data_IF_885223622196
#
_entry.id   IF_885223622196
#
_cell.length_a   1.000
_cell.length_b   1.000
_cell.length_c   1.000
_cell.angle_alpha   90.00
_cell.angle_beta   90.00
_cell.angle_gamma   90.00
#
_symmetry.space_group_name_H-M   'P 1'
#
loop_
_entity.id
_entity.type
_entity.pdbx_description
1 polymer ?
#
# COMPACT_ATOMS: atom_id res chain seq x y z
N UNK A 1 5.65 8.20 8.66
CA UNK A 1 4.47 7.33 9.36
C UNK A 1 4.17 6.02 8.91
N UNK A 2 3.98 4.60 9.17
CA UNK A 2 3.61 3.22 9.31
C UNK A 2 2.19 3.71 9.90
N UNK A 3 1.45 2.55 9.10
CA UNK A 3 0.02 2.37 9.18
C UNK A 3 -0.15 0.84 9.17
N UNK A 4 -0.56 -0.02 10.26
CA UNK A 4 -0.54 -1.50 10.24
C UNK A 4 -1.92 -1.43 10.24
N UNK A 5 -2.24 -2.92 9.92
CA UNK A 5 -3.86 -3.27 10.20
C UNK A 5 -3.48 -4.73 10.19
N UNK A 6 -4.63 -5.54 10.83
CA UNK A 6 -4.26 -7.24 10.90
C UNK A 6 -5.50 -7.79 10.32
N UNK A 7 -5.99 -8.00 9.51
CA UNK A 7 -6.69 -9.16 8.85
C UNK A 7 -6.69 -11.03 9.19
N UNK A 8 -7.88 -10.59 9.96
CA UNK A 8 -8.53 -11.92 10.52
C UNK A 8 -6.95 -12.43 11.42
N UNK A 9 -6.87 -13.72 11.52
CA UNK A 9 -5.57 -13.97 12.78
C UNK A 9 -4.08 -13.66 12.43
N UNK A 10 -3.93 -12.35 11.47
CA UNK A 10 -2.78 -11.88 11.20
C UNK A 10 -1.35 -12.74 10.21
N UNK A 11 -0.59 -12.76 9.77
CA UNK A 11 0.14 -13.27 9.56
C UNK A 11 0.69 -14.72 9.70
N UNK A 12 0.31 -15.60 9.08
CA UNK A 12 0.54 -17.22 9.11
C UNK A 12 1.90 -17.61 8.65
N UNK A 13 1.97 -17.87 7.39
CA UNK A 13 3.10 -18.36 6.43
C UNK A 13 4.46 -17.08 5.75
N UNK A 14 4.34 -16.14 6.41
CA UNK A 14 5.28 -15.14 6.56
C UNK A 14 5.44 -14.55 4.83
N UNK A 15 4.75 -14.93 3.84
CA UNK A 15 4.71 -14.44 2.64
C UNK A 15 4.80 -12.68 2.65
N UNK A 16 5.41 -12.52 2.24
CA UNK A 16 5.96 -10.55 1.77
C UNK A 16 5.73 -10.71 0.31
N UNK A 17 4.50 -9.66 0.20
CA UNK A 17 4.47 -9.06 -0.74
C UNK A 17 4.07 -7.46 -0.98
N UNK A 18 5.14 -6.86 -1.52
CA UNK A 18 5.17 -5.08 -1.75
C UNK A 18 5.06 -4.96 -2.80
N UNK A 19 3.18 -3.60 -3.27
CA UNK A 19 3.15 -2.64 -4.23
C UNK A 19 3.36 -1.53 -3.36
N UNK A 20 3.45 -0.56 -5.06
CA UNK A 20 2.95 0.56 -4.87
C UNK A 20 1.29 1.08 -5.04
N UNK A 21 0.80 1.42 -4.33
CA UNK A 21 -0.58 2.06 -4.82
C UNK A 21 -0.27 3.75 -5.00
N UNK A 22 -1.05 4.03 -6.01
CA UNK A 22 -0.97 5.60 -6.44
C UNK A 22 -2.55 5.76 -6.44
N UNK A 23 -2.40 7.37 -5.79
CA UNK A 23 -3.44 8.52 -5.26
C UNK A 23 -3.60 9.57 -6.59
N UNK A 24 -4.74 9.77 -7.02
CA UNK A 24 -4.73 11.49 -7.68
C UNK A 24 -5.69 12.22 -6.55
N UNK A 25 -5.98 13.28 -7.00
CA UNK A 25 -6.81 14.40 -6.24
C UNK A 25 -6.47 14.81 -5.16
N UNK A 26 -5.28 14.78 -4.10
CA UNK A 26 -4.33 14.73 -3.05
C UNK A 26 -4.93 13.28 -1.77
N UNK A 27 -5.16 12.46 -3.10
CA UNK A 27 -5.72 10.95 -1.92
C UNK A 27 -6.69 10.57 -2.39
N UNK A 28 -7.65 11.45 -2.73
CA UNK A 28 -9.17 10.72 -2.64
C UNK A 28 -9.45 9.89 -4.14
N UNK A 29 -8.81 9.73 -5.10
CA UNK A 29 -8.79 8.95 -6.36
C UNK A 29 -7.91 7.63 -6.23
N UNK A 30 -8.13 6.67 -5.82
CA UNK A 30 -7.11 5.82 -6.65
C UNK A 30 -6.89 5.20 -7.77
N UNK A 31 -5.48 5.48 -7.95
CA UNK A 31 -5.20 4.95 -9.43
C UNK A 31 -4.74 3.75 -9.42
N UNK A 32 -5.49 2.92 -10.65
CA UNK A 32 -5.26 1.53 -10.80
C UNK A 32 -5.74 0.33 -9.24
N UNK A 33 -5.64 -0.90 -10.05
CA UNK A 33 -6.56 -2.08 -9.82
C UNK A 33 -5.96 -2.95 -8.39
N UNK A 34 -4.84 -2.24 -7.89
CA UNK A 34 -4.10 -3.43 -6.97
C UNK A 34 -4.85 -2.88 -5.26
N UNK A 35 -5.58 -3.67 -5.28
CA UNK A 35 -6.33 -4.16 -3.60
C UNK A 35 -5.17 -5.18 -2.90
N UNK A 36 -5.76 -4.42 -1.71
CA UNK A 36 -4.96 -5.36 -0.76
C UNK A 36 -5.12 -6.77 -0.70
N UNK A 37 -6.59 -7.13 -0.96
CA UNK A 37 -7.31 -8.28 -0.84
C UNK A 37 -6.62 -9.10 -2.24
N UNK A 38 -6.35 -8.38 -3.88
CA UNK A 38 -5.86 -8.88 -4.44
C UNK A 38 -4.41 -9.47 -4.34
N UNK A 39 -3.79 -8.88 -3.60
CA UNK A 39 -2.39 -8.91 -3.29
C UNK A 39 -2.29 -10.14 -2.22
N UNK A 40 -3.26 -10.19 -1.48
CA UNK A 40 -3.41 -11.48 -0.70
C UNK A 40 -3.53 -12.53 -1.10
N UNK A 41 -4.37 -12.59 -2.53
CA UNK A 41 -4.82 -13.56 -3.21
C UNK A 41 -5.43 -14.32 -2.21
N UNK A 42 -5.61 -15.63 -1.64
CA UNK A 42 -6.39 -16.95 -0.72
C UNK A 42 -6.48 -16.51 0.00
N UNK A 43 -5.07 -15.96 0.96
CA UNK A 43 -5.02 -15.69 1.99
C UNK A 43 -6.05 -15.12 2.86
N UNK A 44 -6.78 -16.26 3.47
CA UNK A 44 -7.73 -15.16 4.43
C UNK A 44 -7.09 -14.00 5.92
N UNK A 45 -6.08 -14.55 6.67
CA UNK A 45 -5.12 -14.51 7.32
C UNK A 45 -4.05 -13.11 6.94
N UNK A 46 -3.94 -12.40 6.90
CA UNK A 46 -2.59 -11.20 6.79
C UNK A 46 -2.41 -10.11 7.47
N UNK A 47 -1.36 -9.38 7.52
CA UNK A 47 -0.74 -7.91 8.15
C UNK A 47 -0.30 -7.34 6.94
N UNK A 48 -1.26 -5.92 7.17
CA UNK A 48 -0.71 -4.67 5.39
C UNK A 48 -0.31 -3.79 6.67
N UNK A 49 0.78 -3.22 5.84
CA UNK A 49 1.33 -2.26 6.26
C UNK A 49 1.81 -0.92 5.45
N UNK A 50 1.06 -0.01 5.47
CA UNK A 50 1.23 0.92 4.57
C UNK A 50 2.46 2.26 5.23
N UNK A 51 3.23 2.41 4.23
CA UNK A 51 4.26 3.80 4.74
C UNK A 51 4.55 4.45 3.43
N UNK A 52 5.03 5.47 3.80
CA UNK A 52 5.81 6.39 2.86
C UNK A 52 7.51 5.98 2.52
N UNK A 53 8.15 5.24 1.47
CA UNK A 53 9.39 5.18 1.33
C UNK A 53 10.35 6.49 1.17
N UNK A 54 11.29 6.03 0.38
CA UNK A 54 12.53 7.23 0.09
C UNK A 54 11.68 7.76 -1.67
N UNK A 55 11.63 6.74 -2.18
CA UNK A 55 10.83 7.01 -3.23
C UNK A 55 9.58 7.46 -3.29
N UNK A 56 8.84 7.09 -2.39
CA UNK A 56 7.14 7.68 -2.07
C UNK A 56 7.64 9.07 -1.99
N UNK A 57 8.31 9.78 -1.31
CA UNK A 57 8.68 10.89 -1.01
C UNK A 57 8.78 12.11 -2.29
N UNK A 58 10.38 11.00 -2.97
CA UNK A 58 10.50 11.79 -4.22
C UNK A 58 9.09 12.36 -5.42
N UNK A 59 8.87 10.59 -5.65
CA UNK A 59 7.80 10.92 -6.51
C UNK A 59 6.60 11.99 -5.88
N UNK A 60 6.13 12.50 -4.64
CA UNK A 60 5.60 13.55 -4.15
C UNK A 60 5.82 14.64 -3.99
N UNK A 61 7.65 14.52 -3.89
CA UNK A 61 7.84 16.00 -3.88
C UNK A 61 7.77 16.59 -5.70
N UNK A 62 7.59 15.58 -6.34
CA UNK A 62 7.79 16.10 -8.12
C UNK A 62 6.01 16.11 -8.00
N UNK A 63 5.65 15.18 -8.02
CA UNK A 63 4.19 14.97 -8.63
C UNK A 63 2.91 15.72 -7.86
N UNK A 64 3.28 15.82 -6.28
CA UNK A 64 2.55 16.61 -5.36
C UNK A 64 1.58 18.39 -5.88
N UNK A 65 2.08 19.14 -6.54
CA UNK A 65 1.64 19.76 -7.08
C UNK A 65 0.92 19.44 -8.58
N UNK A 66 0.85 17.99 -9.41
CA UNK A 66 -0.05 17.97 -9.86
C UNK A 66 -1.70 16.96 -9.11
N UNK A 67 -1.03 16.93 -7.98
CA UNK A 67 -2.16 15.94 -7.02
C UNK A 67 -2.10 14.67 -6.80
N UNK A 68 -0.85 14.39 -7.34
CA UNK A 68 -1.08 12.99 -8.25
C UNK A 68 0.75 12.51 -6.71
N UNK A 69 0.12 11.10 -5.89
CA UNK A 69 0.84 10.90 -4.80
C UNK A 69 1.46 9.21 -4.59
N UNK A 70 1.95 8.81 -4.34
CA UNK A 70 2.21 7.45 -4.25
C UNK A 70 2.58 7.01 -2.92
N UNK A 71 2.09 5.79 -2.48
CA UNK A 71 2.18 5.25 -1.14
C UNK A 71 2.47 3.42 -1.36
N UNK A 72 3.22 3.51 -0.14
CA UNK A 72 4.10 1.63 -0.54
C UNK A 72 3.36 0.95 0.31
N UNK A 73 2.66 -0.04 -0.21
CA UNK A 73 1.79 -1.42 0.71
C UNK A 73 2.38 -2.36 0.68
N UNK A 74 2.83 -2.93 2.24
CA UNK A 74 3.12 -4.53 2.01
C UNK A 74 1.99 -5.53 2.67
N UNK A 75 2.13 -6.26 2.38
CA UNK A 75 1.05 -7.43 2.44
C UNK A 75 1.88 -8.65 2.95
N UNK A 76 1.75 -9.34 4.70
CA UNK A 76 2.38 -10.02 5.23
C UNK A 76 1.82 -11.29 5.31
N UNK A 77 1.91 -12.26 4.68
CA UNK A 77 0.64 -13.53 4.64
C UNK A 77 0.75 -14.43 5.91
#
# INVERSE_FOLDING_TARGET
MTNRHTVGKGSQTGGVVTTRQWYALWGLVRLGDKDTKHIAGESTDYNIETYYGVVDWLINFFLGWLSIGSRTVKVIK
#
